data_IF_132588956378
#
_entry.id   IF_132588956378
#
_cell.length_a   1.000
_cell.length_b   1.000
_cell.length_c   1.000
_cell.angle_alpha   90.00
_cell.angle_beta   90.00
_cell.angle_gamma   90.00
#
_symmetry.space_group_name_H-M   'P 1'
#
loop_
_entity.id
_entity.type
_entity.pdbx_description
1 polymer ?
#
# COMPACT_ATOMS: atom_id res chain seq x y z
N UNK A 1 1.16 39.47 15.98
CA UNK A 1 1.31 38.66 16.76
C UNK A 1 1.55 37.09 16.17
N UNK A 2 2.55 36.73 16.34
CA UNK A 2 3.67 35.47 16.45
C UNK A 2 3.13 34.44 17.39
N UNK A 3 2.95 33.36 16.67
CA UNK A 3 2.70 32.06 17.76
C UNK A 3 3.75 30.95 17.41
N UNK A 4 4.06 30.24 18.43
CA UNK A 4 5.21 29.85 18.39
C UNK A 4 5.81 28.26 18.25
N UNK A 5 7.18 28.10 17.25
CA UNK A 5 7.52 27.10 17.17
C UNK A 5 7.91 26.57 18.08
N UNK A 6 7.41 25.24 18.18
CA UNK A 6 8.01 24.39 18.85
C UNK A 6 9.31 23.17 19.22
N UNK A 7 10.06 23.15 19.63
CA UNK A 7 11.34 22.48 19.09
C UNK A 7 11.62 20.95 19.33
N UNK A 8 12.36 20.35 18.34
CA UNK A 8 12.82 19.56 18.49
C UNK A 8 13.74 18.96 19.29
N UNK A 9 13.47 17.99 20.73
CA UNK A 9 14.39 17.87 21.39
C UNK A 9 14.95 16.52 21.44
N UNK A 10 16.30 16.53 21.46
CA UNK A 10 16.74 15.54 21.40
C UNK A 10 17.26 14.99 22.63
N UNK A 11 17.57 13.34 22.84
CA UNK A 11 17.98 13.07 24.44
C UNK A 11 19.24 12.07 23.70
N UNK A 12 20.43 12.48 24.57
CA UNK A 12 21.29 11.25 24.29
C UNK A 12 21.31 11.10 25.73
N UNK A 13 21.89 9.70 26.28
CA UNK A 13 22.24 9.37 27.60
C UNK A 13 22.40 7.44 27.50
N UNK A 14 23.67 6.88 27.04
CA UNK A 14 24.96 7.06 27.70
C UNK A 14 24.93 5.51 28.34
N UNK A 15 26.16 4.62 28.92
CA UNK A 15 26.80 3.63 29.71
C UNK A 15 26.52 2.38 29.35
N UNK A 16 27.22 1.70 28.62
CA UNK A 16 27.64 0.83 28.86
C UNK A 16 27.70 -0.73 30.29
N UNK A 17 27.34 -2.00 29.53
CA UNK A 17 27.16 -2.92 30.96
C UNK A 17 27.97 -4.08 30.31
N UNK A 18 29.12 -4.46 30.39
CA UNK A 18 29.63 -5.69 30.21
C UNK A 18 29.19 -6.47 31.28
N UNK A 19 28.68 -8.12 30.64
CA UNK A 19 28.67 -9.23 31.80
C UNK A 19 28.22 -10.38 31.05
N UNK A 20 29.95 -10.79 31.10
CA UNK A 20 30.19 -12.21 30.47
C UNK A 20 29.80 -13.42 31.67
N UNK A 21 28.98 -14.51 31.17
CA UNK A 21 28.89 -15.77 31.79
C UNK A 21 28.30 -16.84 30.48
N UNK A 22 29.07 -17.72 31.11
CA UNK A 22 29.05 -19.17 30.50
C UNK A 22 28.25 -20.06 30.42
N UNK A 23 27.76 -21.15 29.89
CA UNK A 23 27.39 -22.10 30.37
C UNK A 23 25.28 -22.30 29.81
N UNK A 24 25.31 -23.10 28.47
CA UNK A 24 24.67 -24.41 28.64
C UNK A 24 24.67 -25.10 27.27
N UNK A 25 25.00 -26.11 26.68
CA UNK A 25 24.58 -26.86 25.91
C UNK A 25 23.41 -27.48 25.85
N UNK A 26 22.23 -26.67 25.40
CA UNK A 26 20.89 -27.75 25.15
C UNK A 26 21.01 -27.14 23.22
N UNK A 27 20.97 -28.17 22.92
CA UNK A 27 20.33 -28.51 20.95
C UNK A 27 19.48 -28.80 21.24
N UNK A 28 18.81 -27.07 20.68
CA UNK A 28 17.37 -26.78 20.40
C UNK A 28 17.31 -27.69 18.92
N UNK A 29 17.08 -28.83 18.34
CA UNK A 29 16.33 -28.83 17.50
C UNK A 29 15.46 -28.08 16.97
N UNK A 30 15.94 -27.33 16.01
CA UNK A 30 15.61 -26.04 14.83
C UNK A 30 14.54 -26.89 14.22
N UNK A 31 12.73 -27.10 14.45
CA UNK A 31 12.05 -27.49 13.29
C UNK A 31 11.82 -26.28 12.69
N UNK A 32 12.74 -26.52 11.42
CA UNK A 32 12.32 -25.93 10.11
C UNK A 32 10.85 -25.68 10.37
N UNK A 33 9.99 -24.64 10.80
CA UNK A 33 8.77 -23.87 10.63
C UNK A 33 9.07 -23.75 9.14
N UNK A 34 8.33 -24.53 8.27
CA UNK A 34 8.54 -24.10 6.72
C UNK A 34 7.39 -22.59 6.86
N UNK A 35 7.97 -21.77 6.91
CA UNK A 35 7.05 -20.70 6.25
C UNK A 35 6.76 -21.38 5.14
N UNK A 36 5.10 -21.47 5.06
CA UNK A 36 4.25 -21.41 4.33
C UNK A 36 3.94 -20.18 3.53
N UNK A 37 4.87 -19.78 2.25
CA UNK A 37 5.28 -18.89 2.02
C UNK A 37 3.83 -18.96 1.12
N UNK A 38 2.49 -18.49 1.61
CA UNK A 38 1.43 -18.63 0.96
C UNK A 38 1.64 -17.84 -0.36
N UNK A 39 1.16 -18.41 -1.37
CA UNK A 39 1.38 -17.80 -2.86
C UNK A 39 0.87 -16.47 -2.85
N UNK A 40 1.51 -15.76 -3.35
CA UNK A 40 1.06 -14.30 -3.16
C UNK A 40 0.02 -13.94 -4.42
N UNK A 41 -1.33 -13.53 -4.17
CA UNK A 41 -2.12 -13.47 -5.10
C UNK A 41 -1.67 -12.71 -6.10
N UNK A 42 -1.97 -12.77 -7.33
CA UNK A 42 -1.56 -12.63 -8.75
C UNK A 42 -2.83 -12.15 -9.22
N UNK A 43 -3.44 -10.48 -9.64
CA UNK A 43 -4.87 -10.18 -10.01
C UNK A 43 -4.46 -9.23 -11.35
N UNK A 44 -5.18 -8.84 -12.38
CA UNK A 44 -5.55 -7.78 -12.74
C UNK A 44 -6.97 -6.89 -12.44
N UNK A 45 -6.85 -5.87 -12.82
CA UNK A 45 -8.58 -5.30 -12.25
C UNK A 45 -8.55 -4.22 -12.92
N UNK A 46 -10.09 -3.53 -12.66
CA UNK A 46 -10.09 -2.31 -13.17
C UNK A 46 -10.95 -1.33 -11.61
N UNK A 47 -9.68 -0.29 -10.98
CA UNK A 47 -9.61 0.43 -10.04
C UNK A 47 -10.95 1.72 -9.96
N UNK A 48 -11.95 1.90 -9.17
CA UNK A 48 -12.16 3.21 -9.08
C UNK A 48 -11.87 3.53 -7.74
N UNK A 49 -11.35 4.95 -7.63
CA UNK A 49 -11.19 5.71 -6.16
C UNK A 49 -12.18 7.19 -6.91
N UNK A 50 -13.06 7.02 -5.05
CA UNK A 50 -13.39 8.43 -5.38
C UNK A 50 -13.15 9.32 -4.13
N UNK A 51 -13.21 10.40 -4.48
CA UNK A 51 -12.66 11.37 -2.81
C UNK A 51 -13.17 12.78 -3.04
N UNK A 52 -13.88 13.22 -2.29
CA UNK A 52 -14.47 14.18 -2.26
C UNK A 52 -15.70 14.45 -3.30
N UNK A 53 -16.41 13.48 -3.66
CA UNK A 53 -17.24 13.59 -5.01
C UNK A 53 -16.75 13.59 -6.43
N UNK A 54 -15.08 13.48 -6.28
CA UNK A 54 -14.65 13.68 -7.85
C UNK A 54 -13.67 11.89 -8.18
N UNK A 55 -14.25 11.17 -9.23
CA UNK A 55 -14.07 9.65 -9.36
C UNK A 55 -12.75 9.65 -10.24
N UNK A 56 -12.19 9.15 -10.15
CA UNK A 56 -10.55 8.48 -10.73
C UNK A 56 -10.46 6.99 -10.94
N UNK A 57 -10.05 6.38 -12.34
CA UNK A 57 -9.79 5.27 -12.71
C UNK A 57 -8.66 5.12 -12.76
N UNK A 58 -8.59 3.83 -12.78
CA UNK A 58 -6.61 2.47 -13.19
C UNK A 58 -7.16 1.81 -13.37
N UNK A 59 -6.27 1.06 -13.81
CA UNK A 59 -6.33 -0.28 -14.52
C UNK A 59 -4.95 -0.92 -13.66
N UNK A 60 -5.15 -1.96 -12.44
CA UNK A 60 -4.23 -2.42 -11.61
C UNK A 60 -4.38 -3.90 -12.05
N UNK A 61 -2.95 -4.10 -12.07
CA UNK A 61 -1.64 -5.52 -11.91
C UNK A 61 -0.89 -5.81 -10.89
N UNK A 62 -1.36 -6.53 -9.98
CA UNK A 62 -1.26 -7.03 -8.67
C UNK A 62 -0.29 -8.47 -8.75
N UNK A 63 1.40 -8.16 -7.83
CA UNK A 63 1.83 -9.88 -8.07
C UNK A 63 2.96 -9.47 -6.77
N UNK A 64 2.05 -10.45 -5.76
CA UNK A 64 2.16 -9.83 -4.19
C UNK A 64 2.85 -8.76 -4.04
N UNK A 65 4.05 -8.55 -3.58
CA UNK A 65 4.57 -6.92 -3.28
C UNK A 65 4.92 -6.28 -4.50
N UNK A 66 4.44 -6.32 -5.29
CA UNK A 66 4.10 -5.47 -6.41
C UNK A 66 2.99 -5.23 -7.12
N UNK A 67 2.74 -4.12 -7.15
CA UNK A 67 1.47 -3.31 -7.39
C UNK A 67 2.11 -2.16 -8.75
N UNK A 68 0.79 -2.17 -10.19
CA UNK A 68 1.64 -1.23 -11.16
C UNK A 68 -0.10 -0.66 -11.22
N UNK A 69 -0.51 0.78 -11.43
CA UNK A 69 -1.57 1.37 -11.40
C UNK A 69 -1.31 2.23 -12.76
N UNK A 70 -2.46 2.06 -13.60
CA UNK A 70 -1.92 2.24 -15.07
C UNK A 70 -3.80 4.06 -14.87
N UNK A 71 -3.35 4.98 -14.81
CA UNK A 71 -4.90 5.58 -14.84
C UNK A 71 -5.01 6.00 -16.16
N UNK A 72 -6.22 6.35 -15.98
CA UNK A 72 -7.38 6.78 -16.76
C UNK A 72 -6.83 7.90 -17.44
N UNK A 73 -6.36 8.87 -16.82
CA UNK A 73 -6.14 10.37 -16.49
C UNK A 73 -4.40 10.42 -15.88
N UNK A 74 -3.78 10.82 -16.49
CA UNK A 74 -1.99 11.20 -15.68
C UNK A 74 -2.26 12.03 -14.51
N UNK A 75 -1.73 11.36 -13.86
CA UNK A 75 -1.03 12.07 -12.50
C UNK A 75 -0.03 13.42 -13.02
N UNK A 76 -0.44 14.53 -12.58
CA UNK A 76 0.36 15.88 -12.63
C UNK A 76 1.34 15.64 -10.97
N UNK A 77 2.25 15.69 -11.65
CA UNK A 77 3.46 15.69 -10.94
C UNK A 77 4.32 16.90 -10.90
N UNK A 78 4.93 17.41 -10.60
CA UNK A 78 5.98 18.27 -10.60
C UNK A 78 7.17 18.27 -11.44
N UNK A 79 7.12 17.00 -11.80
CA UNK A 79 8.43 16.45 -12.91
C UNK A 79 7.59 16.29 -13.81
N UNK A 80 6.28 16.47 -14.05
CA UNK A 80 5.63 16.29 -15.37
C UNK A 80 4.08 15.04 -15.24
N UNK A 81 4.01 14.88 -16.33
CA UNK A 81 2.84 13.92 -16.07
C UNK A 81 3.19 12.33 -16.13
N UNK A 82 2.23 11.81 -14.99
CA UNK A 82 2.74 10.14 -14.82
C UNK A 82 1.23 8.95 -15.17
N UNK A 83 1.45 8.20 -16.21
CA UNK A 83 0.23 7.77 -16.57
C UNK A 83 0.49 6.18 -15.39
N UNK A 84 1.50 6.09 -15.09
CA UNK A 84 1.97 4.92 -14.47
C UNK A 84 2.34 4.89 -13.00
N UNK A 85 2.08 4.68 -12.09
CA UNK A 85 2.93 4.13 -11.13
C UNK A 85 2.80 2.54 -10.89
N UNK A 86 4.34 2.28 -10.35
CA UNK A 86 4.60 0.80 -10.05
C UNK A 86 5.08 1.41 -8.27
N UNK A 87 4.43 0.43 -7.59
CA UNK A 87 4.58 0.47 -6.14
C UNK A 87 5.22 -1.11 -5.84
N UNK A 88 6.93 -1.28 -5.13
CA UNK A 88 7.43 -1.87 -5.51
C UNK A 88 7.86 -2.37 -3.73
N UNK A 89 6.96 -2.67 -2.81
CA UNK A 89 6.89 -2.99 -1.38
C UNK A 89 8.33 -3.74 -1.07
N UNK A 90 8.83 -4.67 -1.59
CA UNK A 90 9.54 -5.63 -2.09
C UNK A 90 11.47 -4.47 -2.12
N UNK A 91 11.40 -3.59 -1.93
CA UNK A 91 12.34 -2.14 -2.56
C UNK A 91 12.03 -1.06 -1.50
N UNK A 92 10.89 -0.78 -1.05
CA UNK A 92 10.06 0.24 -0.34
C UNK A 92 9.74 1.34 -1.16
N UNK A 93 10.25 1.23 -2.28
CA UNK A 93 10.16 2.45 -3.21
C UNK A 93 8.59 2.34 -4.29
N UNK A 94 8.48 3.62 -4.51
CA UNK A 94 7.40 4.14 -5.57
C UNK A 94 7.88 4.37 -6.72
N UNK A 95 7.87 4.24 -7.88
CA UNK A 95 8.34 4.52 -9.45
C UNK A 95 6.84 4.92 -10.22
N UNK A 96 7.45 6.15 -10.54
CA UNK A 96 5.99 7.57 -11.12
C UNK A 96 7.02 7.15 -12.91
N UNK A 97 6.30 6.89 -13.34
CA UNK A 97 6.81 6.50 -14.89
C UNK A 97 6.41 7.79 -15.66
N UNK A 98 7.29 8.99 -15.91
CA UNK A 98 7.55 10.10 -16.34
C UNK A 98 8.30 9.46 -17.96
N UNK A 99 6.89 9.25 -19.26
CA UNK A 99 6.97 8.77 -20.63
C UNK A 99 7.74 9.40 -21.45
N UNK A 100 7.34 11.03 -21.04
CA UNK A 100 7.69 11.96 -22.16
C UNK A 100 9.34 12.23 -21.99
N UNK A 101 9.69 12.06 -20.86
CA UNK A 101 11.02 12.33 -20.50
C UNK A 101 12.09 10.89 -20.01
N UNK A 102 11.02 9.69 -20.30
CA UNK A 102 12.24 8.33 -20.45
C UNK A 102 12.84 8.38 -18.88
N UNK A 103 12.42 9.14 -17.80
CA UNK A 103 12.66 8.68 -16.18
C UNK A 103 11.72 8.19 -15.36
N UNK A 104 12.26 7.62 -14.39
CA UNK A 104 11.12 6.85 -13.47
C UNK A 104 11.98 8.20 -12.23
N UNK A 105 10.69 8.20 -11.64
CA UNK A 105 10.74 9.43 -10.29
C UNK A 105 10.57 8.18 -9.28
N UNK A 106 12.01 8.11 -8.29
CA UNK A 106 11.71 6.82 -6.83
C UNK A 106 11.35 7.68 -6.32
N UNK A 107 10.30 7.64 -5.25
CA UNK A 107 10.51 7.61 -4.49
C UNK A 107 9.99 6.53 -2.80
N UNK A 108 10.32 6.88 -1.50
CA UNK A 108 9.67 6.52 -0.53
C UNK A 108 8.20 5.28 -0.88
N UNK A 109 7.84 4.58 -0.39
CA UNK A 109 6.58 4.39 -0.17
C UNK A 109 6.15 4.98 0.86
N UNK A 110 5.29 5.47 0.94
CA UNK A 110 4.05 6.12 1.56
C UNK A 110 2.93 5.08 1.97
N UNK A 111 3.01 4.43 3.21
CA UNK A 111 2.22 3.80 3.36
C UNK A 111 0.94 3.72 3.79
N UNK A 112 0.71 5.35 3.43
CA UNK A 112 -0.94 5.62 3.62
C UNK A 112 -1.86 5.71 2.49
N UNK A 113 -1.27 5.78 1.39
CA UNK A 113 -1.56 6.22 -0.09
C UNK A 113 -1.40 4.53 -0.87
N UNK A 114 -0.57 3.52 -0.51
CA UNK A 114 -0.67 2.14 -1.09
C UNK A 114 -1.77 2.14 -0.88
N UNK A 115 -2.27 1.51 -2.24
CA UNK A 115 -3.99 0.55 -1.99
C UNK A 115 -3.60 -0.38 -1.16
N UNK A 116 -4.92 -0.26 -0.85
CA UNK A 116 -5.10 -1.46 0.30
C UNK A 116 -5.65 -3.07 -0.27
N UNK A 117 -4.62 -3.94 -0.30
CA UNK A 117 -4.78 -5.22 -1.12
C UNK A 117 -5.53 -5.68 -0.18
N UNK A 118 -4.40 -5.87 0.70
CA UNK A 118 -4.43 -7.02 2.03
C UNK A 118 -5.50 -6.44 2.78
N UNK A 119 -6.42 -7.16 3.65
CA UNK A 119 -6.87 -6.68 4.60
C UNK A 119 -6.40 -6.13 5.77
N UNK A 120 -5.38 -5.28 5.89
CA UNK A 120 -4.68 -4.61 7.52
C UNK A 120 -4.63 -3.04 6.67
N UNK A 121 -5.52 -2.35 7.63
CA UNK A 121 -5.11 -0.99 7.39
C UNK A 121 -4.01 -0.40 8.38
N UNK A 122 -3.10 0.73 7.71
CA UNK A 122 -2.28 1.02 8.85
C UNK A 122 -2.64 2.31 9.73
N UNK A 123 -2.54 1.95 10.97
CA UNK A 123 -3.17 2.31 12.11
C UNK A 123 -4.43 1.60 12.49
N UNK A 124 -4.79 0.45 12.11
CA UNK A 124 -5.67 -0.41 12.67
C UNK A 124 -5.61 -0.69 14.00
N UNK A 125 -7.00 -0.30 14.91
CA UNK A 125 -7.08 -0.31 16.23
C UNK A 125 -8.13 -1.79 16.69
N UNK A 126 -9.03 -1.69 15.40
CA UNK A 126 -10.48 -2.85 16.07
C UNK A 126 -11.02 -3.00 14.62
N UNK A 127 -11.30 -4.44 14.57
CA UNK A 127 -11.90 -4.91 12.98
C UNK A 127 -13.22 -5.87 13.76
N UNK A 128 -13.99 -5.18 13.47
CA UNK A 128 -15.42 -6.38 13.72
C UNK A 128 -16.18 -6.31 11.97
N UNK A 129 -16.07 -8.00 12.36
CA UNK A 129 -16.87 -8.72 11.73
C UNK A 129 -18.60 -8.26 11.40
N UNK A 130 -18.75 -7.74 9.98
CA UNK A 130 -20.37 -7.42 10.28
C UNK A 130 -20.79 -8.92 9.14
N UNK A 131 -20.67 -9.62 8.75
CA UNK A 131 -21.16 -10.94 8.21
C UNK A 131 -21.10 -10.63 6.36
N UNK A 132 -21.36 -11.80 6.11
CA UNK A 132 -21.19 -11.92 4.52
C UNK A 132 -21.61 -10.63 3.69
N UNK A 133 -21.28 -11.03 2.56
CA UNK A 133 -21.93 -9.99 1.78
C UNK A 133 -21.42 -10.07 0.00
N UNK A 134 -21.37 -9.82 -0.65
CA UNK A 134 -20.92 -9.64 -2.33
C UNK A 134 -20.44 -8.45 -2.62
N UNK A 135 -19.06 -8.53 -3.29
CA UNK A 135 -18.67 -7.59 -4.39
C UNK A 135 -17.95 -8.30 -5.46
N UNK A 136 -18.39 -6.80 -6.53
CA UNK A 136 -17.33 -7.21 -7.70
C UNK A 136 -17.96 -8.63 -7.94
N UNK A 137 -19.23 -9.08 -7.91
CA UNK A 137 -19.72 -10.09 -8.34
C UNK A 137 -19.12 -11.69 -7.31
N UNK A 138 -18.26 -11.39 -6.35
CA UNK A 138 -18.04 -12.44 -5.74
C UNK A 138 -18.24 -12.46 -3.99
N UNK A 139 -18.32 -13.71 -3.40
CA UNK A 139 -18.57 -13.45 -2.09
C UNK A 139 -17.55 -12.84 -1.08
N UNK A 140 -17.85 -12.31 -0.47
CA UNK A 140 -16.85 -11.22 0.27
C UNK A 140 -17.79 -11.05 1.89
N UNK A 141 -16.49 -11.15 3.10
CA UNK A 141 -17.06 -10.60 4.30
C UNK A 141 -16.55 -9.44 4.07
N UNK A 142 -17.87 -8.77 5.11
CA UNK A 142 -17.90 -7.35 5.52
C UNK A 142 -17.08 -7.10 6.82
N UNK A 143 -16.09 -6.11 6.89
CA UNK A 143 -15.64 -5.32 8.39
C UNK A 143 -15.80 -4.18 8.23
N UNK A 144 -16.36 -3.47 9.94
CA UNK A 144 -16.10 -2.50 10.00
C UNK A 144 -14.58 -2.00 10.55
N UNK A 145 -13.75 -1.51 10.35
CA UNK A 145 -12.54 -1.16 10.82
C UNK A 145 -12.36 -0.21 11.04
N UNK A 146 -11.66 0.43 12.53
CA UNK A 146 -11.67 1.21 13.10
C UNK A 146 -9.98 1.70 13.13
N UNK A 147 -9.31 2.53 12.62
CA UNK A 147 -8.23 3.34 12.59
C UNK A 147 -7.92 4.67 13.31
N UNK A 148 -6.22 4.53 14.26
CA UNK A 148 -6.00 5.51 14.24
C UNK A 148 -4.40 6.32 13.91
N UNK A 149 -5.10 6.80 12.72
CA UNK A 149 -3.69 7.72 12.18
C UNK A 149 -3.46 9.31 12.44
N UNK A 150 -2.20 9.90 13.37
CA UNK A 150 -1.77 10.33 13.52
C UNK A 150 -3.00 11.92 14.74
N UNK A 151 -3.36 10.51 15.63
CA UNK A 151 -4.60 10.81 16.15
C UNK A 151 -6.19 11.19 15.77
N UNK A 152 -6.25 10.93 14.46
CA UNK A 152 -7.36 11.03 13.81
C UNK A 152 -7.82 9.68 14.00
N UNK A 153 -8.71 9.51 14.35
CA UNK A 153 -9.86 7.88 14.16
C UNK A 153 -10.69 8.06 13.19
N UNK A 154 -10.47 7.06 12.58
CA UNK A 154 -11.46 6.61 11.36
C UNK A 154 -12.07 5.68 11.26
N UNK A 155 -13.23 5.65 10.66
CA UNK A 155 -14.08 4.07 10.15
C UNK A 155 -14.30 3.91 8.58
N UNK A 156 -13.86 2.73 8.40
CA UNK A 156 -14.13 2.11 6.97
C UNK A 156 -15.11 0.93 7.42
N UNK A 157 -15.84 1.03 6.20
CA UNK A 157 -16.23 -0.24 5.23
C UNK A 157 -15.59 -1.31 4.66
N UNK A 158 -14.89 -2.51 5.04
CA UNK A 158 -14.18 -2.89 4.26
C UNK A 158 -14.76 -4.54 4.04
N UNK A 159 -14.73 -4.74 2.50
CA UNK A 159 -15.06 -5.97 1.93
C UNK A 159 -14.08 -6.66 1.39
N UNK A 160 -13.75 -7.83 2.00
CA UNK A 160 -12.49 -8.81 2.00
C UNK A 160 -13.48 -10.04 1.03
N UNK A 161 -13.13 -10.56 0.45
CA UNK A 161 -12.95 -11.64 -0.81
C UNK A 161 -12.47 -12.95 0.21
N UNK A 162 -13.98 -13.65 0.01
CA UNK A 162 -13.62 -14.84 0.66
C UNK A 162 -12.64 -16.15 0.18
N UNK A 163 -12.21 -15.82 -1.37
CA UNK A 163 -11.00 -17.43 -1.23
C UNK A 163 -9.79 -16.60 -1.25
N UNK A 164 -10.35 -14.98 -2.25
CA UNK A 164 -8.31 -14.81 -2.25
C UNK A 164 -7.93 -13.83 -0.88
N UNK A 165 -8.94 -13.77 -0.08
CA UNK A 165 -8.26 -12.81 0.97
C UNK A 165 -7.80 -11.76 0.88
N UNK A 166 -8.35 -10.78 -0.41
CA UNK A 166 -8.00 -9.72 -0.95
C UNK A 166 -9.25 -8.44 -0.93
N UNK A 167 -8.85 -7.33 -0.35
CA UNK A 167 -9.82 -6.15 0.10
C UNK A 167 -10.23 -5.86 -1.79
N UNK A 168 -11.75 -6.28 -1.70
CA UNK A 168 -12.35 -5.75 -3.22
C UNK A 168 -13.08 -4.61 -2.99
N UNK A 169 -13.71 -3.74 -1.91
CA UNK A 169 -14.14 -2.72 -1.34
C UNK A 169 -13.69 -1.91 -0.37
N UNK A 170 -13.65 -0.83 -0.25
CA UNK A 170 -13.01 0.34 0.77
C UNK A 170 -13.79 1.52 0.79
N UNK A 171 -14.45 1.73 1.85
CA UNK A 171 -15.17 2.78 2.12
C UNK A 171 -15.20 3.57 3.47
N UNK A 172 -14.82 5.17 3.30
CA UNK A 172 -14.99 5.41 4.35
C UNK A 172 -16.60 5.55 5.40
N UNK A 173 -16.64 5.65 6.58
CA UNK A 173 -18.24 5.91 7.61
C UNK A 173 -18.68 6.83 7.01
N UNK A 174 -18.52 7.82 6.28
CA UNK A 174 -18.81 9.29 5.75
C UNK A 174 -19.27 9.09 4.36
N UNK A 175 -18.69 7.83 3.47
CA UNK A 175 -18.33 8.10 2.20
C UNK A 175 -17.89 9.59 1.03
N UNK A 176 -17.47 10.35 1.97
CA UNK A 176 -16.29 11.17 0.90
C UNK A 176 -15.15 10.61 0.73
N UNK A 177 -15.08 9.24 0.38
CA UNK A 177 -13.72 8.47 0.26
C UNK A 177 -14.37 7.00 0.13
N UNK A 178 -13.71 6.70 -1.41
CA UNK A 178 -13.79 4.63 -0.69
C UNK A 178 -12.76 4.31 -2.39
N UNK A 179 -12.44 3.24 -2.21
CA UNK A 179 -11.45 2.44 -3.13
C UNK A 179 -12.67 1.13 -3.87
N UNK A 180 -12.93 1.05 -5.18
CA UNK A 180 -13.50 0.01 -5.09
C UNK A 180 -13.23 -1.00 -6.44
N UNK A 181 -13.17 -2.24 -6.81
CA UNK A 181 -12.91 -2.52 -8.23
C UNK A 181 -14.14 -3.22 -9.13
N UNK A 182 -14.26 -2.30 -10.25
CA UNK A 182 -15.37 -2.56 -10.61
C UNK A 182 -15.21 -3.55 -11.93
N UNK A 183 -13.93 -4.18 -12.04
CA UNK A 183 -13.59 -5.83 -12.48
C UNK A 183 -12.42 -6.31 -12.21
N UNK A 184 -12.60 -7.61 -11.77
CA UNK A 184 -11.37 -8.37 -11.06
C UNK A 184 -11.12 -9.47 -11.88
N UNK A 185 -10.09 -10.29 -11.95
CA UNK A 185 -9.28 -11.56 -12.64
C UNK A 185 -8.12 -11.86 -12.24
N UNK A 186 -8.42 -13.00 -11.54
CA UNK A 186 -7.12 -13.70 -10.54
C UNK A 186 -6.49 -13.93 -11.77
N UNK A 187 -5.13 -14.19 -12.07
CA UNK A 187 -4.37 -14.76 -13.14
C UNK A 187 -2.77 -14.28 -13.01
N UNK A 188 -1.98 -14.46 -13.18
CA UNK A 188 -0.51 -14.73 -13.13
C UNK A 188 -0.16 -13.49 -13.90
N UNK A 189 0.74 -12.03 -13.14
CA UNK A 189 1.32 -11.66 -14.20
C UNK A 189 2.43 -11.24 -14.28
N UNK A 190 2.78 -10.52 -15.86
CA UNK A 190 3.96 -10.71 -15.96
C UNK A 190 5.28 -10.04 -15.28
N UNK A 191 6.18 -10.18 -15.21
CA UNK A 191 7.42 -9.61 -14.20
C UNK A 191 7.72 -8.47 -15.09
N UNK A 192 7.58 -8.07 -16.35
CA UNK A 192 8.29 -6.58 -16.80
C UNK A 192 7.33 -5.93 -16.92
N UNK A 193 5.75 -6.05 -16.06
CA UNK A 193 4.76 -5.13 -15.97
C UNK A 193 5.46 -4.26 -14.81
N UNK A 194 6.49 -4.81 -13.42
CA UNK A 194 7.12 -4.46 -12.16
C UNK A 194 8.54 -3.87 -12.61
N UNK A 195 8.85 -3.97 -14.09
CA UNK A 195 10.67 -3.77 -13.88
C UNK A 195 10.71 -2.52 -14.60
N UNK A 196 11.99 -2.36 -14.59
CA UNK A 196 12.50 -0.66 -15.38
C UNK A 196 12.17 -0.86 -16.68
N UNK A 197 11.73 0.38 -17.43
CA UNK A 197 11.31 -0.49 -18.84
C UNK A 197 12.57 0.14 -19.32
N UNK A 198 13.04 -0.18 -20.95
CA UNK A 198 14.38 0.30 -21.45
C UNK A 198 14.49 1.25 -21.72
N UNK A 199 15.70 1.56 -21.60
CA UNK A 199 16.05 3.26 -21.76
C UNK A 199 15.70 4.05 -20.53
N UNK A 200 14.93 3.68 -19.89
CA UNK A 200 14.21 4.72 -18.46
C UNK A 200 15.39 4.99 -17.71
N UNK A 201 15.81 6.41 -17.41
CA UNK A 201 16.43 6.66 -15.66
C UNK A 201 16.13 6.79 -14.82
N UNK A 202 16.27 6.32 -13.79
CA UNK A 202 15.86 7.18 -12.24
C UNK A 202 16.58 7.78 -11.87
N UNK A 203 15.45 8.58 -11.04
CA UNK A 203 15.67 9.65 -10.37
C UNK A 203 15.37 9.98 -8.69
N UNK A 204 15.57 9.41 -7.49
CA UNK A 204 15.50 9.64 -6.80
C UNK A 204 14.55 11.20 -6.26
N UNK A 205 13.76 11.06 -5.73
CA UNK A 205 13.12 11.88 -4.84
C UNK A 205 13.20 11.93 -3.28
N UNK A 206 13.39 12.44 -2.27
CA UNK A 206 13.32 12.08 -1.04
C UNK A 206 11.85 12.20 -0.71
N UNK A 207 11.22 13.47 -1.17
CA UNK A 207 9.78 13.54 -0.84
C UNK A 207 8.98 12.69 -2.06
N UNK A 208 7.85 12.14 -2.07
CA UNK A 208 6.58 11.86 -2.94
C UNK A 208 6.28 13.33 -3.65
N UNK A 209 6.11 12.73 -5.81
CA UNK A 209 5.21 13.78 -5.73
C UNK A 209 4.36 14.39 -5.26
N UNK A 210 4.16 16.02 -5.06
CA UNK A 210 2.55 16.44 -4.70
C UNK A 210 1.63 16.26 -6.06
N UNK A 211 0.88 15.41 -5.95
CA UNK A 211 -0.01 14.61 -6.76
C UNK A 211 -1.09 16.16 -6.56
N UNK A 212 -0.93 17.05 -7.89
CA UNK A 212 -2.21 17.75 -7.94
C UNK A 212 -3.42 16.95 -8.81
N UNK A 213 -4.77 17.01 -8.21
CA UNK A 213 -5.58 16.32 -8.86
C UNK A 213 -6.87 17.80 -9.18
#
# INVERSE_FOLDING_TARGET
MGSPVSPRMRARVGAACLALSVLSGIAVDQARSGESAALAVEFSGTLIKQVEGRRHQAQVFAKGDRIRLEYKYALKTDYGYAAIEIIRLDKAETWYLLAQRKELLVTPVDVDDVLPVRPTLPGEKERVLIGDATAVGRPAQLFEVQTDRHGRVERFFEWVDVEAGIVLKLVSRDRDWSVEYERIRFSSQPDYYFDEPPGYKKRASPTGPRVQG
#
